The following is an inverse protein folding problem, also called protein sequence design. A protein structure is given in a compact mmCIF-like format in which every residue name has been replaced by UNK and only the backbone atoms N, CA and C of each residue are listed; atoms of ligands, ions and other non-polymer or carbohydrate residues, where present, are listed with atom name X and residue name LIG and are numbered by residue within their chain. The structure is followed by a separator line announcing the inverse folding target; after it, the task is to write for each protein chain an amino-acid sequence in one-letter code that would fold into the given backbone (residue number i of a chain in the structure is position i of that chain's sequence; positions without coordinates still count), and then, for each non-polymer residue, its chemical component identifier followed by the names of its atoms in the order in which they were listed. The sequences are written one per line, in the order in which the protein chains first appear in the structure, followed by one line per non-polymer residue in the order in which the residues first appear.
data_IF_772080057501
#
_entry.id   IF_772080057501
#
_cell.length_a   1.000
_cell.length_b   1.000
_cell.length_c   1.000
_cell.angle_alpha   90.00
_cell.angle_beta   90.00
_cell.angle_gamma   90.00
#
_symmetry.space_group_name_H-M   'P 1'
#
loop_
_entity.id
_entity.type
_entity.pdbx_description
1 polymer ?
#
# COMPACT_ATOMS: atom_id res chain seq x y z
N UNK A 1 6.63 -18.84 34.26
CA UNK A 1 8.28 -18.36 34.55
C UNK A 1 8.72 -17.40 34.53
N UNK A 2 10.09 -17.00 35.38
CA UNK A 2 10.24 -15.76 34.92
C UNK A 2 10.90 -15.55 33.81
N UNK A 3 11.15 -15.03 33.32
CA UNK A 3 12.19 -14.54 32.10
C UNK A 3 13.31 -14.35 32.18
N UNK A 4 14.64 -15.00 31.70
CA UNK A 4 15.67 -14.38 31.94
C UNK A 4 16.06 -13.03 31.33
N UNK A 5 17.23 -12.36 32.10
CA UNK A 5 17.29 -11.00 31.95
C UNK A 5 18.66 -10.63 31.44
N UNK A 6 19.54 -9.90 31.08
CA UNK A 6 20.74 -9.59 30.47
C UNK A 6 21.35 -9.35 32.07
N UNK A 7 20.51 -8.60 33.12
CA UNK A 7 21.09 -8.85 34.31
C UNK A 7 21.72 -10.38 34.93
N UNK A 8 20.77 -10.96 35.00
CA UNK A 8 21.01 -12.81 34.92
C UNK A 8 22.49 -13.39 34.61
N UNK A 9 22.54 -12.85 33.04
CA UNK A 9 23.58 -13.61 32.58
C UNK A 9 24.79 -12.85 32.90
N UNK A 10 24.96 -11.53 33.21
CA UNK A 10 25.99 -11.09 33.28
C UNK A 10 26.86 -11.39 35.09
N UNK A 11 25.66 -11.45 36.09
CA UNK A 11 25.70 -12.16 37.43
C UNK A 11 26.42 -13.17 36.66
N UNK A 12 26.06 -14.40 35.97
CA UNK A 12 26.50 -15.84 35.79
C UNK A 12 28.08 -15.64 35.08
N UNK A 13 28.10 -14.51 34.11
CA UNK A 13 28.72 -14.47 33.66
C UNK A 13 30.24 -13.96 34.36
N UNK A 14 30.01 -13.42 35.73
CA UNK A 14 30.71 -12.53 36.12
C UNK A 14 31.61 -11.09 36.09
N UNK A 15 30.66 -10.40 34.58
CA UNK A 15 30.68 -9.39 34.08
C UNK A 15 30.23 -8.48 34.02
N UNK A 16 30.12 -7.31 33.70
CA UNK A 16 29.28 -5.80 33.75
C UNK A 16 27.94 -6.00 32.60
N UNK A 17 27.10 -5.54 32.86
CA UNK A 17 26.31 -5.81 31.90
C UNK A 17 26.22 -5.07 30.52
N UNK A 18 27.15 -4.00 30.42
CA UNK A 18 28.04 -3.56 29.19
C UNK A 18 28.66 -4.16 28.40
N UNK A 19 29.49 -5.71 29.06
CA UNK A 19 30.16 -6.82 28.50
C UNK A 19 29.40 -7.74 27.91
N UNK A 20 28.04 -7.63 28.41
CA UNK A 20 27.14 -8.62 27.81
C UNK A 20 26.71 -8.26 26.61
N UNK A 21 26.46 -7.09 27.10
CA UNK A 21 25.41 -6.27 25.63
C UNK A 21 26.45 -6.38 24.36
N UNK A 22 27.84 -5.96 24.44
CA UNK A 22 28.86 -5.79 23.80
C UNK A 22 28.80 -7.17 22.95
N UNK A 23 29.51 -8.38 23.88
CA UNK A 23 29.55 -9.90 23.49
C UNK A 23 28.25 -9.90 22.85
N UNK A 24 27.05 -10.06 22.94
CA UNK A 24 25.76 -9.89 22.11
C UNK A 24 25.39 -9.28 20.98
N UNK A 25 25.94 -8.14 21.02
CA UNK A 25 26.00 -7.40 19.66
C UNK A 25 26.74 -7.29 18.75
N UNK A 26 27.96 -7.78 18.92
CA UNK A 26 29.39 -7.92 18.10
C UNK A 26 29.72 -6.57 18.42
N UNK A 27 29.82 -5.86 19.05
CA UNK A 27 30.07 -4.25 19.11
C UNK A 27 31.16 -4.39 20.55
N UNK A 28 32.18 -3.65 20.25
CA UNK A 28 33.27 -2.82 21.54
C UNK A 28 33.86 -4.08 21.40
N UNK A 29 35.24 -3.64 22.23
CA UNK A 29 36.48 -4.27 21.99
C UNK A 29 36.62 -5.75 23.09
N UNK A 30 36.17 -6.64 22.59
CA UNK A 30 36.12 -7.97 23.55
C UNK A 30 37.01 -8.77 23.20
N UNK A 31 37.78 -9.49 23.77
CA UNK A 31 38.62 -10.81 23.45
C UNK A 31 37.44 -11.44 22.87
N UNK A 32 37.89 -12.41 21.57
CA UNK A 32 37.19 -13.52 20.97
C UNK A 32 36.42 -14.95 22.12
N UNK A 33 37.88 -15.30 23.39
CA UNK A 33 37.06 -15.93 23.96
C UNK A 33 36.10 -15.48 25.16
N UNK A 34 36.22 -14.46 25.43
CA UNK A 34 35.35 -13.91 26.24
C UNK A 34 34.19 -14.00 25.59
N UNK A 35 34.11 -13.12 24.30
CA UNK A 35 32.74 -13.05 23.55
C UNK A 35 32.17 -14.60 22.91
N UNK A 36 32.61 -15.52 22.74
CA UNK A 36 32.39 -16.60 22.66
C UNK A 36 31.43 -16.99 24.01
N UNK A 37 32.09 -16.92 24.85
CA UNK A 37 31.90 -17.77 26.59
C UNK A 37 30.70 -17.15 26.65
N UNK A 38 29.99 -15.73 26.50
CA UNK A 38 29.21 -14.96 26.96
C UNK A 38 27.91 -15.29 25.62
N UNK A 39 28.24 -16.21 24.49
CA UNK A 39 27.43 -16.07 24.00
C UNK A 39 26.92 -17.19 24.15
N UNK A 40 27.74 -18.56 24.24
CA UNK A 40 27.34 -19.65 24.76
C UNK A 40 27.01 -19.70 25.96
N UNK A 41 26.89 -19.03 27.13
CA UNK A 41 26.24 -18.91 28.44
C UNK A 41 24.54 -18.47 28.21
N UNK A 42 24.72 -17.27 27.50
CA UNK A 42 23.21 -16.76 27.18
C UNK A 42 22.66 -17.68 26.34
N UNK A 43 23.22 -18.66 25.40
CA UNK A 43 22.08 -19.60 25.16
C UNK A 43 21.96 -20.83 25.91
N UNK A 44 22.93 -21.09 26.51
CA UNK A 44 22.68 -21.99 27.69
C UNK A 44 21.56 -21.62 28.64
N UNK A 45 21.46 -20.60 28.95
CA UNK A 45 20.31 -19.70 30.24
C UNK A 45 18.60 -19.20 28.97
N UNK A 46 18.89 -19.72 28.25
CA UNK A 46 17.78 -19.47 26.77
C UNK A 46 17.24 -17.62 26.81
N UNK A 47 18.35 -16.97 27.00
CA UNK A 47 18.30 -15.33 26.96
C UNK A 47 18.20 -14.96 25.56
N UNK A 48 16.89 -14.42 25.42
CA UNK A 48 16.69 -13.78 23.97
C UNK A 48 16.75 -12.67 24.82
N UNK A 49 17.61 -11.62 23.90
CA UNK A 49 17.81 -10.01 24.25
C UNK A 49 16.77 -9.44 24.44
N UNK A 50 16.51 -8.35 24.90
CA UNK A 50 15.16 -7.62 24.21
C UNK A 50 15.66 -6.24 23.41
N UNK A 51 14.73 -6.96 22.61
CA UNK A 51 15.11 -5.43 21.53
C UNK A 51 15.12 -4.16 21.87
N UNK A 52 14.04 -3.75 22.79
CA UNK A 52 13.59 -2.73 23.42
C UNK A 52 14.81 -2.31 23.93
N UNK A 53 15.18 -2.92 25.09
CA UNK A 53 16.11 -2.32 26.06
C UNK A 53 17.75 -2.60 24.91
N UNK A 54 17.98 -2.65 24.17
CA UNK A 54 19.08 -2.31 22.98
C UNK A 54 18.84 -1.14 22.03
N UNK A 55 18.11 -0.96 21.54
CA UNK A 55 17.64 -0.13 20.86
C UNK A 55 17.46 1.41 21.61
N UNK A 56 17.03 1.18 23.14
CA UNK A 56 17.05 2.38 24.31
C UNK A 56 18.66 3.04 23.96
N UNK A 57 19.66 2.66 23.64
CA UNK A 57 20.83 3.37 23.43
C UNK A 57 21.77 3.60 21.93
N UNK A 58 20.71 3.29 21.23
CA UNK A 58 20.95 3.33 19.52
C UNK A 58 19.67 4.60 19.42
N UNK A 59 20.19 5.38 18.54
CA UNK A 59 20.03 6.25 17.94
C UNK A 59 19.02 6.33 16.65
N UNK A 60 19.33 4.81 16.11
CA UNK A 60 18.29 4.43 15.58
C UNK A 60 18.23 2.90 15.79
N UNK A 61 16.96 2.17 15.47
CA UNK A 61 16.43 1.02 15.57
C UNK A 61 16.46 0.00 14.75
N UNK A 62 17.33 0.33 13.36
CA UNK A 62 17.13 -0.75 12.12
C UNK A 62 16.14 -0.93 11.62
N UNK A 63 15.00 -0.45 11.91
CA UNK A 63 13.58 -1.25 11.34
C UNK A 63 12.43 0.28 10.77
N UNK A 64 12.31 0.07 9.25
CA UNK A 64 11.33 0.86 8.84
C UNK A 64 9.92 0.44 8.92
N UNK A 65 8.82 1.42 8.88
CA UNK A 65 7.47 1.12 9.36
C UNK A 65 6.53 1.23 8.03
N UNK A 66 5.84 -0.21 8.07
CA UNK A 66 4.71 0.15 6.91
C UNK A 66 3.22 0.14 7.83
N UNK A 67 2.62 1.93 8.11
CA UNK A 67 1.51 1.73 8.32
C UNK A 67 0.14 1.89 7.24
N UNK A 68 -1.02 0.73 7.79
CA UNK A 68 -1.65 0.58 6.76
C UNK A 68 -3.21 0.29 7.36
N UNK A 69 -4.16 0.42 6.33
CA UNK A 69 -5.46 -0.50 7.01
C UNK A 69 -5.66 -2.18 7.09
N UNK A 70 -4.43 -2.55 5.78
CA UNK A 70 -4.56 -3.70 4.78
C UNK A 70 -3.79 -4.72 4.56
N UNK A 71 -3.61 -5.93 4.18
CA UNK A 71 -2.56 -6.29 3.75
C UNK A 71 -2.88 -7.39 2.84
N UNK A 72 -3.53 -7.39 2.31
CA UNK A 72 -4.86 -8.43 1.52
C UNK A 72 -4.61 -7.60 0.07
N UNK A 73 -4.18 -8.88 -1.12
CA UNK A 73 -4.44 -8.17 -2.40
C UNK A 73 -3.46 -7.75 -2.82
N UNK A 74 -3.56 -6.21 -3.14
CA UNK A 74 -2.53 -5.24 -3.75
C UNK A 74 -1.48 -4.77 -2.49
N UNK A 75 -2.22 -5.08 -1.30
CA UNK A 75 -1.04 -5.17 -0.34
C UNK A 75 0.07 -6.07 0.09
N UNK A 76 -0.28 -7.08 -0.53
CA UNK A 76 0.79 -8.27 -0.67
C UNK A 76 1.86 -7.70 -1.50
N UNK A 77 2.03 -7.53 -2.77
CA UNK A 77 2.50 -6.91 -3.55
C UNK A 77 3.41 -6.15 -3.07
N UNK A 78 2.57 -4.98 -2.21
CA UNK A 78 3.44 -3.53 -1.73
C UNK A 78 4.52 -3.93 -0.91
N UNK A 79 3.92 -4.98 0.24
CA UNK A 79 4.99 -5.53 0.63
C UNK A 79 6.62 -5.98 0.57
N UNK A 80 5.56 -7.00 -0.16
CA UNK A 80 7.04 -8.16 -0.97
C UNK A 80 8.05 -6.75 -1.88
N UNK A 81 7.61 -5.94 -2.70
CA UNK A 81 8.48 -5.06 -3.01
C UNK A 81 9.30 -3.92 -1.81
N UNK A 82 8.53 -3.26 -1.03
CA UNK A 82 9.20 -2.66 0.21
C UNK A 82 10.26 -3.83 1.50
N UNK A 83 9.68 -4.95 1.38
CA UNK A 83 10.72 -5.83 2.11
C UNK A 83 12.01 -5.86 1.20
N UNK A 84 12.19 -6.23 0.32
CA UNK A 84 12.89 -6.44 -0.67
C UNK A 84 14.37 -5.45 -0.53
N UNK A 85 13.74 -4.20 -0.58
CA UNK A 85 14.34 -2.46 -0.81
C UNK A 85 15.03 -2.82 0.56
N UNK A 86 13.89 -2.60 2.10
CA UNK A 86 14.52 -2.70 3.18
C UNK A 86 15.68 -3.37 3.25
N UNK A 87 15.93 -4.81 3.00
CA UNK A 87 16.65 -5.92 2.94
C UNK A 87 17.89 -5.45 2.28
N UNK A 88 18.11 -4.20 0.41
CA UNK A 88 18.86 -4.23 0.12
C UNK A 88 19.68 -2.89 0.99
N UNK A 89 18.59 -2.07 1.74
CA UNK A 89 19.76 -1.06 2.56
C UNK A 89 20.07 -1.28 4.01
N UNK A 90 19.82 -2.53 4.35
CA UNK A 90 19.92 -3.20 5.40
C UNK A 90 19.45 -2.71 6.58
N UNK A 91 17.93 -2.47 6.23
CA UNK A 91 16.86 -1.78 7.61
C UNK A 91 15.90 -3.49 7.50
N UNK A 92 15.00 -3.53 8.57
CA UNK A 92 14.30 -4.84 8.96
C UNK A 92 12.89 -3.66 8.17
N UNK A 93 11.96 -4.53 8.21
CA UNK A 93 10.27 -3.69 8.44
C UNK A 93 9.40 -4.58 9.43
N UNK A 94 8.97 -3.21 9.74
CA UNK A 94 7.57 -3.45 10.89
C UNK A 94 6.14 -3.08 9.85
N UNK A 95 5.08 -3.97 10.30
CA UNK A 95 4.20 -3.65 9.62
C UNK A 95 2.99 -3.71 10.57
N UNK A 96 2.39 -2.23 10.47
CA UNK A 96 1.35 -1.57 11.41
C UNK A 96 -0.15 -1.56 10.70
N UNK A 97 -0.89 -2.46 11.11
CA UNK A 97 -2.49 -2.32 11.04
C UNK A 97 -2.99 -1.57 11.81
N UNK A 98 -3.91 -0.31 11.25
CA UNK A 98 -4.30 0.21 11.89
C UNK A 98 -5.79 0.51 11.18
N UNK A 99 -6.94 1.22 12.08
CA UNK A 99 -8.60 1.14 12.06
C UNK A 99 -8.92 2.92 11.80
N UNK A 100 -7.96 3.88 12.58
CA UNK A 100 -8.31 5.03 12.59
C UNK A 100 -7.15 5.91 12.76
N UNK A 101 -6.95 7.14 12.57
CA UNK A 101 -6.37 8.06 12.57
C UNK A 101 -5.63 8.54 13.89
N UNK A 102 -5.92 8.32 14.60
CA UNK A 102 -5.75 8.47 16.41
C UNK A 102 -5.02 7.15 16.67
N UNK A 103 -5.33 5.82 16.04
CA UNK A 103 -4.34 4.62 16.58
C UNK A 103 -3.10 4.55 15.48
N UNK A 104 -3.54 5.17 14.31
CA UNK A 104 -1.84 5.36 13.27
C UNK A 104 -1.13 6.80 14.34
N UNK A 105 -1.07 7.61 14.53
CA UNK A 105 -0.80 8.69 15.97
C UNK A 105 0.09 8.07 16.55
N UNK A 106 -0.52 7.46 17.57
CA UNK A 106 -0.24 6.55 18.79
C UNK A 106 0.43 5.60 18.02
N UNK A 107 0.56 4.55 17.53
CA UNK A 107 1.85 3.79 16.69
C UNK A 107 2.84 4.63 16.13
N UNK A 108 2.60 5.69 15.59
CA UNK A 108 3.81 6.52 14.88
C UNK A 108 4.85 7.04 16.33
N UNK A 109 4.42 7.79 17.45
CA UNK A 109 4.84 8.31 17.94
C UNK A 109 5.52 7.31 19.24
N UNK A 110 5.15 5.80 18.91
CA UNK A 110 5.49 4.75 19.73
C UNK A 110 7.40 4.46 19.25
N UNK A 111 7.94 5.37 18.78
CA UNK A 111 9.46 5.51 18.63
C UNK A 111 9.86 3.58 17.95
N UNK A 112 9.11 2.86 17.22
CA UNK A 112 9.62 1.79 16.78
C UNK A 112 10.32 1.64 16.22
N UNK A 113 10.30 2.76 14.91
CA UNK A 113 10.97 2.75 13.66
C UNK A 113 11.66 3.83 13.33
N UNK A 114 12.54 3.92 12.78
CA UNK A 114 13.16 5.07 12.27
C UNK A 114 12.59 5.68 10.86
N UNK A 115 11.34 5.54 10.71
CA UNK A 115 10.52 6.20 9.36
C UNK A 115 9.50 5.26 9.04
N UNK A 116 8.83 6.16 8.33
CA UNK A 116 7.57 5.75 8.22
C UNK A 116 6.94 5.59 6.59
N UNK A 117 6.45 4.80 6.37
CA UNK A 117 5.57 4.74 4.47
C UNK A 117 4.18 4.79 5.05
N UNK A 118 3.13 5.13 5.04
CA UNK A 118 1.97 5.53 5.00
C UNK A 118 1.22 5.17 4.09
N UNK A 119 0.06 4.46 4.09
CA UNK A 119 -0.94 4.22 3.11
C UNK A 119 -2.63 4.46 4.02
N UNK A 120 -3.41 5.11 3.65
CA UNK A 120 -4.74 5.46 4.19
C UNK A 120 -4.77 5.67 5.36
N UNK A 121 -4.03 6.81 5.81
CA UNK A 121 -4.01 7.61 6.71
C UNK A 121 -4.97 7.49 7.58
N UNK A 122 -6.30 7.96 7.23
CA UNK A 122 -7.38 8.52 7.94
C UNK A 122 -6.96 9.59 8.88
N UNK A 123 -6.30 10.61 8.99
CA UNK A 123 -5.56 11.64 9.69
C UNK A 123 -6.08 12.40 9.28
N UNK A 124 -6.91 13.50 10.67
CA UNK A 124 -7.51 15.04 10.66
C UNK A 124 -6.21 15.79 10.27
N UNK A 125 -6.91 16.82 9.02
CA UNK A 125 -6.01 18.23 9.38
C UNK A 125 -4.85 18.67 10.18
N UNK A 126 -5.27 18.81 11.67
CA UNK A 126 -4.13 18.84 12.67
C UNK A 126 -3.35 18.37 12.71
N UNK A 127 -3.61 16.83 12.76
CA UNK A 127 -2.50 15.52 12.74
C UNK A 127 -1.68 15.55 11.95
N UNK A 128 -2.20 15.84 10.81
CA UNK A 128 -1.30 16.22 9.29
C UNK A 128 -0.10 17.32 9.51
N UNK A 129 -0.72 18.51 10.07
CA UNK A 129 0.38 19.69 10.32
C UNK A 129 1.12 19.26 11.60
N UNK A 130 0.90 18.56 12.14
CA UNK A 130 1.55 17.75 13.51
C UNK A 130 2.96 17.27 12.61
N UNK A 131 2.39 16.29 11.92
CA UNK A 131 3.06 15.52 11.39
C UNK A 131 4.31 16.01 10.55
N UNK A 132 3.62 16.96 9.67
CA UNK A 132 4.73 18.07 9.04
C UNK A 132 5.67 18.69 9.38
N UNK A 133 5.66 18.95 10.83
CA UNK A 133 6.15 19.61 11.78
C UNK A 133 7.13 18.81 12.45
N UNK A 134 7.15 17.79 12.33
CA UNK A 134 8.23 16.69 12.74
C UNK A 134 9.21 16.80 11.63
N UNK A 135 10.27 16.15 12.17
CA UNK A 135 11.74 16.00 11.38
C UNK A 135 12.00 14.43 11.29
N UNK A 136 10.67 13.68 11.59
CA UNK A 136 10.14 12.26 11.70
C UNK A 136 10.21 11.77 9.69
N UNK A 137 11.23 11.10 9.25
CA UNK A 137 11.04 10.72 7.65
C UNK A 137 9.61 10.27 7.60
N UNK A 138 8.81 10.56 6.57
CA UNK A 138 7.85 9.67 6.07
C UNK A 138 7.69 9.82 4.45
N UNK A 139 7.25 8.52 4.41
CA UNK A 139 6.29 8.63 2.59
C UNK A 139 5.39 8.21 2.53
N UNK A 140 4.12 9.18 2.21
CA UNK A 140 2.72 9.27 1.60
C UNK A 140 2.63 8.41 0.31
N UNK A 141 1.67 7.30 0.51
CA UNK A 141 1.93 6.43 -0.81
C UNK A 141 -0.01 6.74 -1.45
N UNK A 142 -0.69 7.50 -0.29
CA UNK A 142 -2.49 7.72 -0.87
C UNK A 142 -2.86 9.01 -1.05
N UNK A 143 -2.15 9.97 -0.75
CA UNK A 143 -1.92 11.29 -1.08
C UNK A 143 -0.42 12.45 -1.65
N UNK A 144 -0.95 13.74 -1.85
CA UNK A 144 0.58 14.86 -1.73
C UNK A 144 0.65 15.35 -0.11
N UNK A 145 1.75 15.15 0.19
CA UNK A 145 2.11 15.90 0.95
C UNK A 145 3.36 16.45 0.78
N UNK A 146 3.77 17.74 1.81
CA UNK A 146 4.90 18.66 1.10
C UNK A 146 5.93 18.71 2.58
N UNK A 147 7.01 19.10 2.74
CA UNK A 147 7.84 19.11 3.52
C UNK A 147 9.19 18.70 3.69
N UNK A 148 10.20 18.97 4.22
CA UNK A 148 12.09 18.87 3.91
C UNK A 148 11.85 17.40 4.16
N UNK A 149 11.40 16.89 5.46
CA UNK A 149 11.15 15.03 5.72
C UNK A 149 9.92 14.18 4.88
N UNK A 150 9.42 14.65 4.17
CA UNK A 150 8.03 13.99 3.72
C UNK A 150 8.12 13.78 2.28
N UNK A 151 8.17 12.81 1.29
CA UNK A 151 7.51 12.39 0.29
C UNK A 151 6.42 11.60 -0.08
N UNK A 152 6.07 11.79 -0.94
CA UNK A 152 4.90 11.19 -1.77
C UNK A 152 5.28 10.64 -2.80
N UNK A 153 4.89 9.05 -2.92
CA UNK A 153 5.01 8.39 -4.19
C UNK A 153 3.50 7.65 -4.48
N UNK A 154 2.97 8.36 -5.31
CA UNK A 154 1.28 8.10 -5.91
C UNK A 154 1.65 7.39 -7.64
N UNK A 155 0.34 6.86 -7.46
CA UNK A 155 0.02 6.80 -9.32
C UNK A 155 -0.35 7.95 -9.67
N UNK A 156 -0.17 8.07 -10.96
CA UNK A 156 -0.59 9.26 -12.25
C UNK A 156 -2.40 8.79 -12.17
N UNK A 157 -3.28 8.84 -11.02
CA UNK A 157 -4.50 8.51 -11.13
C UNK A 157 -5.30 8.96 -11.76
N UNK A 158 -5.45 10.44 -12.14
CA UNK A 158 -5.68 11.49 -12.34
C UNK A 158 -5.89 11.04 -14.57
N UNK A 159 -4.30 10.32 -14.69
CA UNK A 159 -3.93 10.07 -16.03
C UNK A 159 -4.49 8.72 -16.32
N UNK A 160 -4.35 7.75 -15.50
CA UNK A 160 -5.16 6.52 -15.56
C UNK A 160 -6.36 6.46 -15.55
N UNK A 161 -6.96 7.54 -15.11
CA UNK A 161 -9.24 7.45 -15.34
C UNK A 161 -9.24 8.10 -16.53
N UNK A 162 -8.80 8.87 -17.39
CA UNK A 162 -8.53 9.27 -18.73
C UNK A 162 -7.94 8.28 -19.30
N UNK A 163 -7.23 7.43 -19.49
CA UNK A 163 -6.71 6.62 -20.05
C UNK A 163 -7.81 5.66 -20.20
N UNK A 164 -8.20 5.21 -19.10
CA UNK A 164 -9.72 4.09 -18.92
C UNK A 164 -10.55 4.80 -20.24
N UNK A 165 -10.98 5.97 -19.51
CA UNK A 165 -12.21 6.77 -20.33
C UNK A 165 -12.07 6.49 -21.89
N UNK A 166 -10.90 7.16 -22.54
CA UNK A 166 -10.54 7.10 -23.43
C UNK A 166 -10.22 5.35 -24.45
N UNK A 167 -9.66 4.23 -23.54
CA UNK A 167 -9.98 3.19 -24.38
C UNK A 167 -11.28 2.54 -24.59
N UNK A 168 -11.75 2.72 -23.43
CA UNK A 168 -13.53 2.36 -23.57
C UNK A 168 -13.77 3.08 -24.54
N UNK A 169 -14.36 4.45 -24.97
CA UNK A 169 -14.97 5.44 -26.07
C UNK A 169 -13.95 5.36 -27.41
N UNK A 170 -12.69 4.79 -27.26
CA UNK A 170 -12.50 4.08 -28.76
C UNK A 170 -12.63 3.26 -29.27
N UNK A 171 -13.08 1.81 -28.03
CA UNK A 171 -13.59 0.59 -28.62
C UNK A 171 -15.50 0.96 -29.15
N UNK A 172 -15.95 2.05 -29.21
CA UNK A 172 -17.01 2.77 -29.18
C UNK A 172 -17.86 2.53 -28.20
N UNK A 173 -17.29 2.28 -26.99
CA UNK A 173 -18.48 2.09 -25.84
C UNK A 173 -19.02 3.61 -25.47
N UNK A 174 -20.08 4.01 -25.10
CA UNK A 174 -20.96 5.23 -24.95
C UNK A 174 -21.54 5.26 -23.42
N UNK A 175 -22.45 4.43 -22.99
CA UNK A 175 -23.08 3.90 -21.61
C UNK A 175 -21.83 2.93 -20.63
N UNK A 176 -21.58 3.42 -19.79
CA UNK A 176 -20.37 3.17 -19.69
C UNK A 176 -20.93 2.77 -17.86
N UNK A 177 -20.85 2.30 -16.93
CA UNK A 177 -20.93 1.95 -15.33
C UNK A 177 -19.73 1.77 -14.55
N UNK A 178 -19.63 2.88 -14.27
CA UNK A 178 -18.08 3.19 -13.25
C UNK A 178 -18.71 2.80 -11.66
N UNK A 179 -17.54 1.41 -11.50
CA UNK A 179 -17.37 1.41 -10.17
C UNK A 179 -16.56 2.15 -9.45
N UNK A 180 -16.72 3.08 -8.53
CA UNK A 180 -15.38 3.75 -8.43
C UNK A 180 -14.82 3.13 -6.77
N UNK A 181 -13.59 3.86 -6.57
CA UNK A 181 -13.09 3.39 -5.36
C UNK A 181 -13.51 4.21 -4.19
N UNK A 182 -12.66 4.43 -3.35
CA UNK A 182 -13.12 5.28 -1.76
C UNK A 182 -13.03 6.43 -1.86
N UNK A 183 -14.12 7.70 -1.75
CA UNK A 183 -14.05 9.02 -2.04
C UNK A 183 -13.16 10.02 -1.72
N UNK A 184 -12.13 9.50 -0.39
CA UNK A 184 -11.68 10.00 0.66
C UNK A 184 -10.14 9.53 0.17
N UNK A 185 -10.01 8.92 -0.24
CA UNK A 185 -8.30 8.48 -1.24
C UNK A 185 -7.79 9.15 -2.28
N UNK A 186 -6.80 9.84 -2.35
CA UNK A 186 -6.42 10.22 -3.67
C UNK A 186 -6.45 9.64 -4.89
N UNK A 187 -6.47 8.14 -4.93
CA UNK A 187 -6.75 7.33 -6.01
C UNK A 187 -8.05 7.21 -6.69
N UNK A 188 -8.87 6.88 -5.18
CA UNK A 188 -10.49 6.78 -5.85
C UNK A 188 -10.62 7.95 -6.45
N UNK A 189 -10.74 8.93 -6.20
CA UNK A 189 -10.87 10.58 -6.39
C UNK A 189 -11.06 10.88 -7.62
N UNK A 190 -8.93 10.65 -7.32
CA UNK A 190 -8.42 11.05 -9.16
C UNK A 190 -8.57 10.14 -10.05
N UNK A 191 -8.86 8.98 -10.26
CA UNK A 191 -9.21 8.05 -11.30
C UNK A 191 -10.82 8.17 -11.54
N UNK A 192 -11.88 9.01 -10.57
CA UNK A 192 -13.14 8.91 -10.89
C UNK A 192 -13.00 10.13 -11.21
N UNK A 193 -12.30 11.20 -11.22
CA UNK A 193 -12.30 12.81 -11.73
C UNK A 193 -11.70 12.58 -13.33
N UNK A 194 -10.78 11.90 -13.41
CA UNK A 194 -10.08 11.64 -14.82
C UNK A 194 -10.58 11.20 -15.78
N UNK A 195 -11.80 9.89 -15.48
CA UNK A 195 -12.79 9.37 -15.98
C UNK A 195 -13.52 10.12 -16.58
N UNK A 196 -14.08 10.94 -15.66
CA UNK A 196 -15.71 12.19 -15.85
C UNK A 196 -14.90 12.98 -16.88
N UNK A 197 -14.26 13.68 -16.64
CA UNK A 197 -13.46 14.66 -17.54
C UNK A 197 -13.34 14.18 -18.76
N UNK A 198 -12.62 13.26 -19.04
CA UNK A 198 -13.12 13.07 -20.82
C UNK A 198 -13.92 12.62 -20.88
N UNK A 199 -14.62 11.97 -20.73
CA UNK A 199 -16.04 11.14 -21.18
C UNK A 199 -17.21 12.94 -21.31
N UNK A 200 -17.00 13.78 -20.27
CA UNK A 200 -17.60 15.08 -20.52
C UNK A 200 -16.94 15.79 -21.45
N UNK A 201 -15.45 15.90 -22.34
CA UNK A 201 -14.81 16.66 -23.10
C UNK A 201 -15.43 15.52 -24.12
N UNK A 202 -15.87 14.78 -24.27
CA UNK A 202 -16.54 14.07 -25.19
C UNK A 202 -17.88 13.64 -25.57
N UNK A 203 -18.50 14.38 -24.70
CA UNK A 203 -19.78 15.24 -24.92
C UNK A 203 -20.34 13.80 -24.67
N UNK A 204 -20.48 13.05 -23.81
CA UNK A 204 -20.80 11.56 -23.07
C UNK A 204 -20.51 11.33 -21.74
N UNK A 205 -21.08 12.58 -21.02
CA UNK A 205 -20.87 12.25 -19.14
C UNK A 205 -21.59 11.09 -18.62
N UNK A 206 -20.80 10.58 -18.06
CA UNK A 206 -21.35 9.73 -17.39
C UNK A 206 -22.94 9.96 -16.29
N UNK A 207 -23.92 9.16 -16.46
CA UNK A 207 -24.82 9.47 -15.71
C UNK A 207 -24.77 9.34 -14.40
N UNK A 208 -25.75 10.25 -13.46
CA UNK A 208 -25.18 9.47 -11.61
C UNK A 208 -25.81 8.48 -11.51
N UNK A 209 -26.46 7.67 -12.15
CA UNK A 209 -27.22 6.04 -11.95
C UNK A 209 -26.25 5.31 -12.30
N UNK A 210 -25.26 5.38 -13.16
CA UNK A 210 -24.25 4.47 -13.66
C UNK A 210 -22.99 4.35 -13.00
N UNK A 211 -22.89 5.55 -11.96
CA UNK A 211 -22.32 5.56 -10.62
C UNK A 211 -22.05 4.55 -9.33
N UNK A 212 -21.47 3.83 -9.02
CA UNK A 212 -21.61 2.85 -8.01
C UNK A 212 -20.67 2.79 -7.09
N UNK A 213 -20.83 3.23 -5.74
CA UNK A 213 -20.01 3.09 -4.80
C UNK A 213 -19.37 1.28 -4.17
N UNK A 214 -18.29 1.24 -4.84
CA UNK A 214 -17.90 -0.04 -4.62
C UNK A 214 -16.41 0.16 -3.79
N UNK A 215 -15.61 1.16 -3.09
CA UNK A 215 -15.00 0.84 -2.22
C UNK A 215 -13.75 0.37 -2.55
N UNK A 216 -13.00 -0.37 -3.58
CA UNK A 216 -12.14 -1.62 -3.76
C UNK A 216 -12.52 -2.48 -3.66
N UNK A 217 -13.90 -2.91 -2.67
CA UNK A 217 -14.04 -4.03 -2.48
C UNK A 217 -14.75 -5.11 -3.56
N UNK A 218 -14.24 -5.79 -3.66
CA UNK A 218 -15.25 -7.55 -4.58
C UNK A 218 -16.17 -7.53 -4.21
N UNK A 219 -16.73 -8.16 -2.85
CA UNK A 219 -17.85 -8.24 -2.45
C UNK A 219 -19.13 -7.07 -2.37
N UNK A 220 -18.56 -5.82 -1.95
CA UNK A 220 -19.44 -4.61 -2.54
C UNK A 220 -20.17 -4.24 -3.89
N UNK A 221 -18.57 -4.32 -4.96
CA UNK A 221 -18.92 -4.42 -6.13
C UNK A 221 -19.96 -5.63 -7.01
N UNK A 222 -19.89 -6.62 -6.40
CA UNK A 222 -20.97 -8.00 -6.61
C UNK A 222 -22.30 -7.50 -6.37
N UNK A 223 -22.75 -6.89 -4.89
CA UNK A 223 -23.56 -6.86 -4.34
C UNK A 223 -24.41 -5.70 -5.17
N UNK A 224 -23.91 -4.23 -5.43
CA UNK A 224 -24.37 -3.15 -6.24
C UNK A 224 -24.37 -3.13 -7.98
N UNK A 225 -23.79 -3.91 -7.99
CA UNK A 225 -23.65 -5.09 -9.51
C UNK A 225 -24.91 -5.33 -9.97
N UNK A 226 -25.30 -6.42 -8.57
CA UNK A 226 -26.64 -7.04 -9.20
C UNK A 226 -27.96 -6.25 -8.89
N UNK A 227 -27.72 -5.07 -7.77
CA UNK A 227 -28.73 -4.02 -7.56
C UNK A 227 -28.85 -3.15 -8.50
N UNK A 228 -28.11 -2.59 -9.45
CA UNK A 228 -27.72 -2.30 -10.40
C UNK A 228 -28.62 -2.81 -11.73
N UNK A 229 -28.56 -4.24 -11.72
CA UNK A 229 -29.11 -5.07 -12.87
C UNK A 229 -30.99 -5.25 -12.41
N UNK A 230 -30.77 -4.82 -10.94
CA UNK A 230 -32.61 -4.46 -11.13
C UNK A 230 -33.11 -3.83 -11.33
N UNK A 231 -32.75 -2.56 -10.99
CA UNK A 231 -33.21 -1.46 -11.72
C UNK A 231 -34.01 -1.34 -13.03
N UNK A 232 -33.88 -2.09 -13.81
CA UNK A 232 -34.68 -1.71 -15.36
C UNK A 232 -34.20 -1.07 -15.59
N UNK A 233 -32.48 -0.40 -15.87
CA UNK A 233 -31.95 0.27 -16.62
C UNK A 233 -31.24 -0.22 -17.80
N UNK A 234 -31.48 0.70 -18.45
CA UNK A 234 -30.55 -0.04 -19.76
C UNK A 234 -29.14 -0.48 -19.40
N UNK A 235 -28.85 -1.56 -19.97
CA UNK A 235 -27.37 -2.29 -19.94
C UNK A 235 -26.34 -1.62 -20.61
N UNK A 236 -25.33 -1.30 -19.50
CA UNK A 236 -24.25 -0.70 -20.10
C UNK A 236 -23.60 -1.34 -20.70
N UNK A 237 -22.78 -0.65 -22.16
CA UNK A 237 -22.05 -1.06 -23.34
C UNK A 237 -20.58 -1.63 -22.37
N UNK A 238 -19.97 -1.08 -21.23
CA UNK A 238 -19.15 -1.07 -20.64
C UNK A 238 -19.39 -0.88 -19.29
N UNK A 239 -18.02 -1.56 -18.29
CA UNK A 239 -17.72 -1.00 -17.04
C UNK A 239 -16.80 -0.79 -16.92
N UNK A 240 -16.32 0.52 -15.93
CA UNK A 240 -14.87 0.45 -15.84
C UNK A 240 -14.96 0.31 -14.35
N UNK A 241 -14.08 -0.73 -13.49
CA UNK A 241 -13.93 -0.61 -12.25
C UNK A 241 -12.77 -0.36 -11.68
N UNK A 242 -13.00 1.16 -10.60
CA UNK A 242 -11.60 1.54 -9.95
C UNK A 242 -10.09 0.97 -9.41
N UNK A 243 -10.51 -0.78 -9.20
CA UNK A 243 -9.60 -1.40 -8.87
C UNK A 243 -10.14 -2.85 -10.19
N UNK A 244 -8.75 -3.97 -10.32
CA UNK A 244 -9.33 -5.46 -10.56
C UNK A 244 -10.17 -6.18 -9.59
N UNK A 245 -10.56 -5.54 -8.31
CA UNK A 245 -11.33 -6.54 -7.34
C UNK A 245 -12.30 -6.20 -7.24
N UNK A 246 -12.85 -4.90 -7.95
CA UNK A 246 -14.39 -4.47 -8.19
C UNK A 246 -14.64 -5.36 -9.40
N UNK A 247 -13.49 -5.23 -10.37
CA UNK A 247 -13.95 -5.65 -11.64
C UNK A 247 -14.10 -7.27 -11.55
N UNK A 248 -13.71 -8.04 -10.92
CA UNK A 248 -14.21 -9.36 -10.68
C UNK A 248 -15.08 -9.58 -9.70
N UNK A 249 -15.78 -8.57 -8.70
CA UNK A 249 -16.70 -8.62 -7.98
C UNK A 249 -17.94 -8.50 -9.44
N UNK A 250 -17.60 -7.36 -10.43
CA UNK A 250 -18.91 -7.50 -11.05
C UNK A 250 -18.61 -8.21 -12.19
N UNK A 251 -17.75 -9.03 -12.60
CA UNK A 251 -18.03 -9.81 -13.54
C UNK A 251 -19.12 -11.04 -13.41
N UNK A 252 -18.53 -11.45 -12.05
CA UNK A 252 -19.18 -12.45 -11.30
C UNK A 252 -20.79 -11.97 -11.03
N UNK A 253 -21.37 -10.97 -10.81
CA UNK A 253 -22.61 -10.34 -10.69
C UNK A 253 -23.23 -10.49 -12.43
N UNK A 254 -22.26 -10.37 -13.05
CA UNK A 254 -22.93 -10.11 -14.64
C UNK A 254 -23.12 -11.14 -14.79
N UNK A 255 -22.23 -12.09 -14.73
CA UNK A 255 -22.13 -13.93 -14.99
C UNK A 255 -23.59 -14.41 -14.30
N UNK A 256 -23.78 -14.34 -12.67
CA UNK A 256 -25.30 -14.97 -12.35
C UNK A 256 -26.36 -14.05 -12.71
N UNK A 257 -26.29 -12.87 -13.74
CA UNK A 257 -27.60 -12.46 -14.81
C UNK A 257 -27.69 -12.96 -16.07
N UNK A 258 -26.55 -14.30 -16.35
CA UNK A 258 -26.54 -14.41 -17.49
C UNK A 258 -25.94 -13.51 -18.72
N UNK A 259 -25.19 -12.37 -18.32
CA UNK A 259 -24.87 -11.60 -19.10
C UNK A 259 -23.09 -11.83 -19.65
N UNK A 260 -22.57 -12.07 -20.88
CA UNK A 260 -21.59 -12.41 -20.78
C UNK A 260 -20.39 -11.15 -21.04
N UNK A 261 -19.41 -11.79 -20.51
CA UNK A 261 -18.09 -10.56 -20.68
C UNK A 261 -16.97 -11.24 -21.47
N UNK A 262 -16.28 -10.27 -22.63
CA UNK A 262 -16.79 -9.30 -22.98
C UNK A 262 -18.37 -9.03 -24.25
N UNK A 263 -19.10 -10.23 -24.51
CA UNK A 263 -19.92 -10.53 -25.42
C UNK A 263 -21.74 -9.32 -25.04
N UNK A 264 -21.52 -9.05 -24.18
CA UNK A 264 -22.56 -8.36 -23.40
C UNK A 264 -22.12 -6.71 -23.42
N UNK A 265 -21.22 -6.87 -22.16
CA UNK A 265 -20.71 -5.95 -21.35
C UNK A 265 -19.39 -6.07 -21.35
N UNK A 266 -18.33 -5.23 -21.73
CA UNK A 266 -16.79 -5.01 -21.59
C UNK A 266 -16.48 -4.78 -20.34
N UNK A 267 -15.60 -5.59 -19.67
CA UNK A 267 -15.45 -4.99 -18.18
C UNK A 267 -13.89 -4.37 -18.32
N UNK A 268 -13.45 -3.34 -17.91
CA UNK A 268 -11.97 -2.75 -17.50
C UNK A 268 -11.75 -2.86 -16.13
N UNK A 269 -10.41 -2.90 -15.59
CA UNK A 269 -9.87 -2.91 -14.35
C UNK A 269 -9.18 -1.91 -14.12
N UNK A 270 -8.36 -1.98 -12.93
CA UNK A 270 -6.90 -1.14 -12.73
C UNK A 270 -6.38 -2.22 -11.25
N UNK A 271 -5.04 -2.07 -12.01
CA UNK A 271 -3.86 -2.52 -10.73
C UNK A 271 -3.00 -3.61 -11.65
N UNK A 272 -3.46 -4.36 -12.04
CA UNK A 272 -2.91 -5.49 -12.80
C UNK A 272 -2.07 -6.44 -11.91
N UNK A 273 -3.63 -6.68 -10.99
CA UNK A 273 -3.07 -7.75 -9.90
C UNK A 273 -3.12 -9.08 -10.44
N UNK A 274 -2.20 -10.08 -10.41
CA UNK A 274 -1.48 -11.36 -10.41
C UNK A 274 -3.11 -12.05 -11.12
N UNK A 275 -4.59 -11.71 -10.41
CA UNK A 275 -5.52 -12.52 -10.97
C UNK A 275 -5.94 -12.47 -12.62
N UNK A 276 -5.85 -11.29 -12.38
CA UNK A 276 -6.30 -10.66 -13.50
C UNK A 276 -5.93 -11.25 -15.09
N UNK A 277 -4.56 -12.02 -14.77
CA UNK A 277 -4.49 -12.76 -16.01
C UNK A 277 -4.86 -14.48 -16.17
N UNK A 278 -5.12 -15.05 -14.69
CA UNK A 278 -6.07 -16.24 -14.54
C UNK A 278 -7.66 -16.22 -14.63
N UNK A 279 -8.29 -14.85 -14.33
CA UNK A 279 -9.48 -14.62 -14.41
C UNK A 279 -9.95 -15.43 -15.59
N UNK A 280 -11.47 -15.68 -15.72
CA UNK A 280 -11.86 -15.81 -16.99
C UNK A 280 -13.36 -14.90 -17.01
N UNK A 281 -13.77 -14.09 -18.30
CA UNK A 281 -12.15 -13.68 -19.14
C UNK A 281 -10.75 -12.95 -18.38
N UNK A 282 -9.98 -13.06 -18.99
CA UNK A 282 -8.61 -12.58 -18.39
C UNK A 282 -9.03 -11.27 -18.69
N UNK A 283 -9.02 -10.39 -17.56
CA UNK A 283 -8.81 -9.07 -17.49
C UNK A 283 -8.34 -7.70 -18.17
N UNK A 284 -8.87 -7.02 -19.05
CA UNK A 284 -8.30 -6.28 -19.48
C UNK A 284 -7.80 -4.57 -18.39
N UNK A 285 -6.34 -4.42 -18.12
CA UNK A 285 -7.18 -3.65 -17.04
C UNK A 285 -5.83 -2.72 -17.24
N UNK A 286 -5.74 -1.38 -15.71
CA UNK A 286 -4.99 -0.49 -15.85
C UNK A 286 -3.63 -0.82 -15.12
N UNK A 287 -2.33 -1.74 -15.78
CA UNK A 287 -0.88 -1.30 -15.01
C UNK A 287 -0.39 0.05 -14.35
N UNK A 288 -1.06 -0.42 -12.90
CA UNK A 288 -0.47 0.74 -11.86
C UNK A 288 1.23 0.87 -11.51
N UNK A 289 1.63 -0.58 -11.40
CA UNK A 289 2.95 -0.72 -11.38
C UNK A 289 3.67 -0.61 -10.09
N UNK A 290 2.79 -1.20 -9.04
CA UNK A 290 2.74 -1.47 -7.42
C UNK A 290 4.16 -1.81 -6.68
N UNK A 291 4.65 -2.73 -7.98
CA UNK A 291 6.00 -2.80 -7.13
C UNK A 291 7.14 -2.24 -7.12
N UNK A 292 7.04 -0.97 -7.97
CA UNK A 292 7.94 0.16 -8.72
C UNK A 292 7.85 1.43 -7.35
N UNK A 293 5.96 1.39 -7.19
CA UNK A 293 5.62 2.24 -5.68
C UNK A 293 6.38 1.54 -4.71
N UNK A 294 6.16 0.35 -4.70
CA UNK A 294 6.66 0.38 -3.24
C UNK A 294 8.31 0.13 -2.64
N UNK A 295 8.78 -0.07 -4.24
CA UNK A 295 10.46 -0.11 -3.97
C UNK A 295 10.92 1.61 -4.29
N UNK A 296 10.51 2.47 -4.95
CA UNK A 296 10.63 4.03 -4.63
C UNK A 296 10.11 4.24 -3.21
N UNK A 297 9.18 3.87 -2.46
CA UNK A 297 8.63 4.45 -1.52
C UNK A 297 10.06 4.38 -0.12
N UNK A 298 10.50 2.87 -0.32
CA UNK A 298 11.56 2.63 0.87
C UNK A 298 13.10 3.90 0.42
N UNK A 299 12.93 3.70 -0.86
CA UNK A 299 14.08 4.48 -1.27
C UNK A 299 14.37 5.80 -0.92
N UNK A 300 12.85 7.00 -1.16
CA UNK A 300 13.17 7.72 -0.64
C UNK A 300 12.80 8.17 0.36
N UNK A 301 12.31 6.77 1.26
CA UNK A 301 12.58 6.76 2.75
C UNK A 301 13.88 6.74 3.46
N UNK A 302 14.42 6.11 2.69
CA UNK A 302 15.99 5.86 3.35
C UNK A 302 17.13 6.76 2.87
N UNK A 303 16.41 7.83 1.86
CA UNK A 303 17.28 9.00 1.20
C UNK A 303 16.89 10.12 2.15
N UNK A 304 15.53 10.37 2.88
CA UNK A 304 15.08 11.19 3.84
C UNK A 304 15.74 11.16 4.90
N UNK A 305 16.12 9.22 5.83
CA UNK A 305 16.71 9.35 6.83
C UNK A 305 17.90 9.74 6.48
N UNK A 306 18.74 9.28 5.76
CA UNK A 306 20.31 9.74 5.53
C UNK A 306 20.67 11.26 5.03
N UNK A 307 19.77 11.97 5.02
CA UNK A 307 19.71 13.66 4.50
C UNK A 307 20.23 13.36 3.25
N UNK A 308 19.97 12.58 2.25
CA UNK A 308 20.45 12.84 1.12
C UNK A 308 19.83 13.29 0.21
N UNK A 309 18.28 13.49 0.65
CA UNK A 309 17.22 13.92 -0.19
C UNK A 309 16.41 15.18 0.70
N UNK A 310 15.61 15.57 -0.15
CA UNK A 310 14.56 16.42 0.60
C UNK A 310 13.34 15.70 0.49
N UNK A 311 12.11 15.84 0.48
CA UNK A 311 10.72 15.31 0.30
C UNK A 311 10.45 16.16 -0.53
N UNK A 312 9.81 15.40 -1.80
CA UNK A 312 9.43 14.99 -3.21
C UNK A 312 8.13 14.56 -3.29
N UNK A 313 7.46 14.53 -4.33
CA UNK A 313 5.96 14.28 -4.86
C UNK A 313 6.14 13.28 -6.12
N UNK A 314 6.28 11.80 -6.15
CA UNK A 314 6.40 10.97 -7.43
C UNK A 314 5.44 10.67 -7.41
N UNK A 315 5.05 10.28 -9.35
CA UNK A 315 3.89 10.08 -10.00
C UNK A 315 4.38 8.88 -10.66
N UNK A 316 3.66 7.68 -10.54
CA UNK A 316 3.90 6.42 -11.08
C UNK A 316 3.06 6.11 -12.53
N UNK A 317 2.82 6.62 -14.10
CA UNK A 317 2.24 6.45 -14.83
C UNK A 317 1.79 4.74 -14.94
N UNK A 318 0.51 4.80 -15.81
CA UNK A 318 0.55 3.55 -15.54
C UNK A 318 0.34 3.43 -17.39
N UNK A 319 -0.50 2.06 -17.50
CA UNK A 319 -0.39 1.58 -19.02
C UNK A 319 -1.27 0.58 -19.41
N UNK A 320 -2.13 0.45 -20.67
CA UNK A 320 -3.37 -0.34 -20.60
C UNK A 320 -2.66 -1.87 -20.66
N UNK A 321 -3.14 -3.06 -20.49
CA UNK A 321 -3.10 -4.22 -20.68
C UNK A 321 -4.57 -4.98 -20.89
N UNK A 322 -4.14 -4.88 -22.39
CA UNK A 322 -5.14 -5.68 -22.94
C UNK A 322 -4.75 -6.98 -22.65
N UNK A 323 -6.48 -7.75 -22.52
CA UNK A 323 -6.92 -9.17 -22.39
C UNK A 323 -8.22 -9.18 -23.08
N UNK A 324 -8.82 -10.48 -22.58
CA UNK A 324 -9.76 -10.61 -23.31
C UNK A 324 -11.50 -10.29 -23.22
N UNK A 325 -11.26 -9.56 -21.27
CA UNK A 325 -12.37 -8.78 -21.08
C UNK A 325 -13.42 -7.40 -21.42
N UNK A 326 -12.74 -6.81 -22.63
CA UNK A 326 -12.97 -5.88 -22.95
C UNK A 326 -13.17 -6.50 -25.12
N UNK A 327 -14.14 -5.72 -25.69
CA UNK A 327 -14.09 -6.01 -27.09
C UNK A 327 -14.70 -4.80 -27.58
N UNK A 328 -14.52 -4.10 -29.28
CA UNK A 328 -15.32 -3.30 -29.41
C UNK A 328 -16.54 -3.44 -29.58
N UNK A 329 -17.33 -2.46 -29.92
CA UNK A 329 -18.67 -2.39 -29.74
C UNK A 329 -19.02 -2.47 -31.65
#
# INVERSE_FOLDING_TARGET
MKRVTIKDVAREAGVSITTVSHALSGQGVLRQETRDRIVELAKTMQYIPDWNGQNLKAAETGMLGFFTSSISGYYGVLVDAMYGECKAHGYGMEIFIFDSGENLMRLLMGKRTDGAVILHSGLHEEQEKYLENTEFPMVYLDRESRGDHISSVLFASYESGRMAAEYLYNLGHRRILVLKGVDFTYDGKMRQIGFEDYMREKNCPVAEEYILNCWFDRWVAYRETKAFLQRGLPLPDAVFAANDDSAFGCIKALREAEHSVPEDISVLGCDDVELSQWYSPALTTIRTHITEQGTLAIRELVGLLRGSKKGEIHRIAGEIIERSSCRRK
#
